data_IF_498898621364
#
_entry.id   IF_498898621364
#
_cell.length_a   1.000
_cell.length_b   1.000
_cell.length_c   1.000
_cell.angle_alpha   90.00
_cell.angle_beta   90.00
_cell.angle_gamma   90.00
#
_symmetry.space_group_name_H-M   'P 1'
#
loop_
_entity.id
_entity.type
_entity.pdbx_description
1 polymer ?
#
# COMPACT_ATOMS: atom_id res chain seq x y z
N UNK A 1 51.90 -25.69 41.47
CA UNK A 1 52.07 -25.00 40.17
C UNK A 1 51.11 -24.80 39.31
N UNK A 2 50.42 -26.08 39.40
CA UNK A 2 48.84 -26.42 38.60
C UNK A 2 47.99 -25.75 39.48
N UNK A 3 47.47 -26.27 40.66
CA UNK A 3 46.32 -24.78 40.91
C UNK A 3 46.60 -23.07 40.60
N UNK A 4 47.58 -22.97 40.90
CA UNK A 4 47.65 -21.59 40.35
C UNK A 4 47.37 -21.23 38.87
N UNK A 5 47.87 -22.15 37.65
CA UNK A 5 47.97 -22.55 36.56
C UNK A 5 46.25 -22.37 36.23
N UNK A 6 45.45 -23.33 36.95
CA UNK A 6 44.05 -23.92 36.72
C UNK A 6 43.59 -23.11 36.86
N UNK A 7 43.63 -22.36 37.70
CA UNK A 7 42.54 -20.64 38.50
C UNK A 7 42.79 -19.36 36.99
N UNK A 8 44.41 -19.14 36.58
CA UNK A 8 44.67 -18.28 35.96
C UNK A 8 43.45 -18.88 34.40
N UNK A 9 43.58 -20.32 34.36
CA UNK A 9 42.96 -20.36 33.16
C UNK A 9 41.33 -20.55 33.22
N UNK A 10 40.76 -20.28 34.18
CA UNK A 10 39.34 -20.21 34.49
C UNK A 10 38.91 -18.74 34.82
N UNK A 11 40.11 -17.45 35.04
CA UNK A 11 39.71 -16.40 35.25
C UNK A 11 40.60 -15.86 33.25
N UNK A 12 41.01 -16.14 32.22
CA UNK A 12 40.78 -15.97 31.17
C UNK A 12 39.89 -16.08 30.62
N UNK A 13 39.08 -17.50 30.56
CA UNK A 13 38.06 -17.79 29.88
C UNK A 13 36.98 -17.11 30.43
N UNK A 14 36.77 -16.69 31.45
CA UNK A 14 36.34 -15.65 32.22
C UNK A 14 35.53 -14.58 30.81
N UNK A 15 37.51 -14.11 31.60
CA UNK A 15 37.08 -12.53 30.65
C UNK A 15 37.15 -12.88 29.15
N UNK A 16 37.57 -13.44 28.38
CA UNK A 16 37.13 -14.14 26.96
C UNK A 16 35.71 -14.11 26.98
N UNK A 17 34.81 -15.08 27.85
CA UNK A 17 33.22 -15.22 27.43
C UNK A 17 32.44 -13.40 28.03
N UNK A 18 33.12 -12.96 28.65
CA UNK A 18 32.58 -11.34 29.15
C UNK A 18 32.46 -10.81 27.97
N UNK A 19 34.23 -10.48 27.16
CA UNK A 19 34.32 -10.16 25.94
C UNK A 19 33.44 -10.24 25.17
N UNK A 20 33.17 -11.70 24.41
CA UNK A 20 31.74 -12.05 23.62
C UNK A 20 30.97 -11.23 23.70
N UNK A 21 30.08 -11.41 25.15
CA UNK A 21 29.13 -10.75 25.82
C UNK A 21 28.95 -9.24 25.28
N UNK A 22 29.85 -8.80 25.91
CA UNK A 22 30.49 -7.05 25.60
C UNK A 22 30.26 -6.64 23.96
N UNK A 23 31.10 -7.63 23.17
CA UNK A 23 30.78 -7.50 21.85
C UNK A 23 29.49 -7.43 20.95
N UNK A 24 28.86 -8.72 21.16
CA UNK A 24 27.35 -8.97 20.92
C UNK A 24 26.16 -7.77 21.07
N UNK A 25 26.30 -7.61 22.61
CA UNK A 25 25.47 -6.92 23.01
C UNK A 25 25.70 -5.14 22.40
N UNK A 26 26.83 -4.67 21.86
CA UNK A 26 27.77 -3.57 20.84
C UNK A 26 27.20 -3.85 19.90
N UNK A 27 27.45 -4.73 19.34
CA UNK A 27 26.95 -5.18 18.35
C UNK A 27 25.15 -4.85 17.62
N UNK A 28 24.59 -5.96 18.22
CA UNK A 28 22.98 -5.45 18.85
C UNK A 28 22.39 -3.56 18.85
N UNK A 29 23.53 -3.10 19.76
CA UNK A 29 22.82 -1.67 20.01
C UNK A 29 23.14 -0.89 18.53
N UNK A 30 24.40 -0.98 18.17
CA UNK A 30 24.59 -0.75 16.76
C UNK A 30 23.99 -0.63 15.31
N UNK A 31 23.50 -2.12 15.37
CA UNK A 31 22.60 -2.33 14.32
C UNK A 31 21.39 -1.62 15.05
N UNK A 32 20.99 -1.60 15.92
CA UNK A 32 19.28 -1.41 16.18
C UNK A 32 19.38 0.65 16.19
N UNK A 33 20.69 1.08 16.48
CA UNK A 33 20.79 2.51 16.39
C UNK A 33 20.64 2.80 14.66
N UNK A 34 20.96 2.11 13.56
CA UNK A 34 21.86 1.91 12.37
C UNK A 34 19.80 2.04 11.96
N UNK A 35 19.13 0.84 12.12
CA UNK A 35 17.86 0.60 12.00
C UNK A 35 16.66 1.56 12.07
N UNK A 36 17.30 2.48 13.23
CA UNK A 36 16.65 3.56 13.68
C UNK A 36 16.34 4.90 12.71
N UNK A 37 17.94 5.16 12.41
CA UNK A 37 18.55 6.22 11.75
C UNK A 37 17.26 5.63 10.21
N UNK A 38 17.45 4.77 9.87
CA UNK A 38 16.80 4.07 8.41
C UNK A 38 15.60 4.56 8.29
N UNK A 39 14.98 4.10 9.24
CA UNK A 39 13.54 4.39 9.43
C UNK A 39 12.73 6.10 9.91
N UNK A 40 14.30 6.62 10.37
CA UNK A 40 13.75 8.45 10.02
C UNK A 40 13.95 8.57 8.87
N UNK A 41 14.72 8.09 8.16
CA UNK A 41 15.22 8.81 7.38
C UNK A 41 13.89 8.25 5.66
N UNK A 42 13.43 7.38 6.22
CA UNK A 42 12.50 6.87 5.25
C UNK A 42 11.07 7.37 5.49
N UNK A 43 10.63 7.88 6.36
CA UNK A 43 9.66 8.44 7.41
C UNK A 43 9.57 9.51 7.15
N UNK A 44 10.98 10.61 6.81
CA UNK A 44 10.48 12.11 5.96
C UNK A 44 10.58 12.21 4.48
N UNK A 45 11.03 10.67 3.91
CA UNK A 45 11.09 10.54 2.54
C UNK A 45 9.36 10.16 1.62
N UNK A 46 9.08 9.34 2.90
CA UNK A 46 7.78 9.24 2.30
C UNK A 46 6.03 9.73 3.18
N UNK A 47 6.90 11.22 4.08
CA UNK A 47 6.07 12.35 4.21
C UNK A 47 5.44 10.98 5.55
N UNK A 48 5.75 10.16 6.37
CA UNK A 48 5.10 8.93 6.90
C UNK A 48 4.58 10.36 8.51
N UNK A 49 3.22 10.04 8.87
CA UNK A 49 3.00 10.93 9.94
C UNK A 49 2.19 10.05 11.06
N UNK A 50 2.65 9.71 12.01
CA UNK A 50 2.12 8.52 12.82
C UNK A 50 1.05 9.23 14.32
N UNK A 51 -0.15 8.98 14.25
CA UNK A 51 -0.90 9.11 15.56
C UNK A 51 -0.07 9.50 16.92
N UNK A 52 0.53 8.45 17.38
CA UNK A 52 1.53 8.66 18.49
C UNK A 52 2.88 7.73 18.81
N UNK A 53 3.49 7.67 19.92
CA UNK A 53 4.83 7.04 19.77
C UNK A 53 4.27 5.85 20.25
N UNK A 54 3.70 5.33 20.08
CA UNK A 54 3.32 3.72 20.46
C UNK A 54 3.49 3.14 18.85
N UNK A 55 2.36 4.00 18.70
CA UNK A 55 2.09 3.74 16.72
C UNK A 55 3.25 3.70 16.01
N UNK A 56 4.10 4.66 16.00
CA UNK A 56 5.53 4.61 15.68
C UNK A 56 6.63 3.60 16.06
N UNK A 57 6.37 3.66 16.95
CA UNK A 57 7.38 2.18 17.71
C UNK A 57 6.79 0.69 16.85
N UNK A 58 5.39 0.46 16.75
CA UNK A 58 4.78 -0.29 16.22
C UNK A 58 5.34 -0.56 14.80
N UNK A 59 5.29 0.52 14.20
CA UNK A 59 5.94 0.42 12.66
C UNK A 59 7.15 0.31 12.49
N UNK A 60 8.11 0.98 13.42
CA UNK A 60 9.45 0.59 13.20
C UNK A 60 9.46 -0.75 13.17
N UNK A 61 8.98 -1.85 14.24
CA UNK A 61 8.85 -2.88 14.26
C UNK A 61 8.72 -3.74 12.88
N UNK A 62 7.56 -3.50 12.65
CA UNK A 62 7.31 -3.73 11.17
C UNK A 62 8.28 -3.61 9.96
N UNK A 63 8.59 -2.76 9.97
CA UNK A 63 9.61 -1.52 8.73
C UNK A 63 11.20 -2.04 9.07
N UNK A 64 11.14 -2.84 10.23
CA UNK A 64 12.94 -3.35 10.43
C UNK A 64 12.27 -4.86 10.13
N UNK A 65 11.40 -5.72 10.29
CA UNK A 65 11.09 -7.07 9.81
C UNK A 65 10.90 -6.54 8.29
N UNK A 66 10.51 -5.77 7.59
CA UNK A 66 10.22 -5.48 6.39
C UNK A 66 11.63 -5.71 5.11
N UNK A 67 12.58 -4.61 6.43
CA UNK A 67 14.11 -4.28 5.59
C UNK A 67 14.72 -5.37 5.22
N UNK A 68 14.35 -6.68 6.75
CA UNK A 68 15.30 -7.36 6.91
C UNK A 68 14.72 -8.56 5.72
N UNK A 69 13.80 -8.44 5.48
CA UNK A 69 13.10 -9.64 4.67
C UNK A 69 13.50 -9.27 3.11
N UNK A 70 13.67 -8.03 2.89
CA UNK A 70 14.12 -7.46 1.47
C UNK A 70 15.82 -7.71 1.41
N UNK A 71 16.62 -7.60 2.25
CA UNK A 71 17.78 -7.10 2.07
C UNK A 71 18.00 -9.21 2.29
N UNK A 72 17.59 -10.39 2.99
CA UNK A 72 17.66 -11.46 2.74
C UNK A 72 17.01 -11.81 1.48
N UNK A 73 16.01 -11.25 0.58
CA UNK A 73 15.21 -11.72 -0.66
C UNK A 73 16.65 -11.26 -1.59
N UNK A 74 17.34 -9.86 -1.32
CA UNK A 74 18.37 -9.93 -2.56
C UNK A 74 19.85 -10.60 -2.51
N UNK A 75 19.76 -10.91 -1.60
CA UNK A 75 20.79 -11.74 -0.93
C UNK A 75 21.01 -12.75 -1.64
N UNK A 76 19.94 -13.69 -1.95
CA UNK A 76 20.14 -15.04 -2.32
C UNK A 76 20.25 -15.07 -4.00
N UNK A 77 20.13 -16.54 -4.80
CA UNK A 77 20.47 -16.32 -5.89
C UNK A 77 19.43 -15.64 -6.46
N UNK A 78 19.80 -15.45 -7.91
CA UNK A 78 19.50 -14.75 -8.75
C UNK A 78 18.10 -14.84 -9.20
N UNK A 79 17.03 -13.91 -9.16
CA UNK A 79 15.68 -14.59 -9.20
C UNK A 79 15.15 -13.40 -10.19
N UNK A 80 15.58 -13.33 -10.82
CA UNK A 80 14.88 -12.21 -12.23
C UNK A 80 14.14 -11.27 -11.77
N UNK A 81 14.37 -10.52 -10.21
CA UNK A 81 14.13 -9.66 -9.80
C UNK A 81 14.20 -8.96 -8.67
N UNK A 82 14.67 -7.72 -8.35
CA UNK A 82 14.73 -7.74 -6.80
C UNK A 82 14.07 -6.49 -6.28
N UNK A 83 13.89 -6.84 -4.35
CA UNK A 83 12.92 -6.10 -3.94
C UNK A 83 13.75 -4.79 -3.05
N UNK A 84 12.58 -3.65 -3.18
CA UNK A 84 13.33 -2.34 -2.72
C UNK A 84 11.89 -1.80 -1.24
N UNK A 85 12.87 -1.42 -0.42
CA UNK A 85 12.07 -0.49 0.57
C UNK A 85 11.31 0.35 -0.20
N UNK A 86 9.80 0.29 0.02
CA UNK A 86 9.25 1.34 -0.94
C UNK A 86 8.30 1.88 0.60
N UNK A 87 7.76 2.96 -0.13
CA UNK A 87 6.21 3.50 1.09
C UNK A 87 5.37 2.72 1.61
N UNK A 88 5.70 1.21 1.10
CA UNK A 88 4.82 0.11 2.06
C UNK A 88 5.56 -0.06 3.33
N UNK A 89 6.90 -0.40 3.53
CA UNK A 89 8.03 -0.98 4.45
C UNK A 89 7.29 -0.98 6.02
N UNK A 90 6.34 0.18 6.32
CA UNK A 90 6.08 0.21 8.00
C UNK A 90 4.44 -0.87 7.61
N UNK A 91 3.93 -1.38 6.86
CA UNK A 91 2.64 -2.30 6.69
C UNK A 91 3.07 -3.79 7.23
N UNK A 92 2.20 -4.22 7.22
CA UNK A 92 2.25 -5.52 7.44
C UNK A 92 1.43 -6.18 6.04
N UNK A 93 1.79 -7.10 5.83
CA UNK A 93 1.16 -8.11 4.81
C UNK A 93 -0.98 -7.68 4.67
N UNK A 94 -0.98 -8.15 5.57
CA UNK A 94 -2.39 -8.39 6.17
C UNK A 94 -3.53 -6.98 5.99
N UNK A 95 -2.00 -6.29 6.54
CA UNK A 95 -2.49 -4.21 6.48
C UNK A 95 -2.36 -4.22 5.32
N UNK A 96 -1.42 -4.25 4.31
CA UNK A 96 -1.31 -4.21 2.88
C UNK A 96 -2.59 -4.51 2.33
N UNK A 97 -3.11 -6.06 2.44
CA UNK A 97 -3.92 -6.38 1.37
C UNK A 97 -5.37 -6.12 2.22
N UNK A 98 -5.68 -5.99 3.39
CA UNK A 98 -7.05 -5.32 3.84
C UNK A 98 -6.90 -3.59 2.91
N UNK A 99 -6.20 -3.38 2.71
CA UNK A 99 -6.12 -1.63 2.71
C UNK A 99 -6.19 -1.24 1.27
N UNK A 100 -5.17 -2.78 0.12
CA UNK A 100 -5.24 -2.36 -1.19
C UNK A 100 -5.50 -3.45 -2.02
N UNK A 101 -6.01 -4.46 -1.77
CA UNK A 101 -6.66 -5.67 -2.27
C UNK A 101 -8.00 -5.43 -2.19
N UNK A 102 -9.16 -4.54 -2.95
CA UNK A 102 -10.34 -5.15 -3.10
C UNK A 102 -10.95 -5.63 -3.86
N UNK A 103 -10.38 -6.01 -5.07
CA UNK A 103 -10.83 -7.17 -6.05
C UNK A 103 -11.47 -8.57 -5.12
N UNK A 104 -12.75 -8.87 -5.13
CA UNK A 104 -13.16 -10.12 -4.75
C UNK A 104 -13.84 -11.12 -6.09
N UNK A 105 -13.40 -12.16 -6.00
CA UNK A 105 -13.93 -12.67 -7.44
C UNK A 105 -15.05 -13.48 -6.91
N UNK A 106 -15.92 -13.29 -7.71
CA UNK A 106 -17.24 -14.00 -7.94
C UNK A 106 -17.20 -15.44 -8.05
N UNK A 107 -18.16 -16.19 -6.82
CA UNK A 107 -17.72 -17.52 -7.25
C UNK A 107 -18.36 -18.06 -8.54
N UNK A 108 -17.88 -19.25 -9.12
CA UNK A 108 -17.80 -19.51 -10.32
C UNK A 108 -19.22 -20.15 -10.60
N UNK A 109 -20.12 -20.24 -9.81
CA UNK A 109 -22.03 -20.26 -10.39
C UNK A 109 -22.54 -18.92 -10.87
N UNK A 110 -21.49 -17.91 -10.78
CA UNK A 110 -22.25 -16.63 -11.46
C UNK A 110 -22.04 -16.50 -13.34
N UNK A 111 -20.26 -17.34 -13.21
CA UNK A 111 -19.58 -16.77 -14.58
C UNK A 111 -20.26 -18.16 -15.82
N UNK A 112 -20.91 -19.52 -15.26
CA UNK A 112 -21.32 -20.39 -16.58
C UNK A 112 -22.82 -19.76 -17.06
N UNK A 113 -22.75 -18.47 -17.61
CA UNK A 113 -23.92 -17.72 -18.32
C UNK A 113 -23.48 -18.55 -20.02
N UNK A 114 -24.37 -19.66 -20.54
CA UNK A 114 -23.86 -20.00 -21.60
C UNK A 114 -23.81 -18.71 -22.89
N UNK A 115 -24.53 -17.67 -23.06
CA UNK A 115 -24.73 -16.75 -23.19
C UNK A 115 -23.71 -16.03 -23.83
N UNK A 116 -22.81 -15.99 -23.28
CA UNK A 116 -21.51 -15.08 -23.36
C UNK A 116 -20.50 -15.37 -24.09
N UNK A 117 -20.58 -15.17 -25.11
CA UNK A 117 -19.39 -15.61 -26.80
C UNK A 117 -17.83 -14.95 -25.49
N UNK A 118 -17.52 -16.46 -25.73
CA UNK A 118 -15.90 -16.47 -24.99
C UNK A 118 -15.26 -15.48 -25.93
N UNK A 119 -14.53 -15.29 -25.38
CA UNK A 119 -13.21 -14.26 -26.20
C UNK A 119 -12.23 -14.79 -27.11
N UNK A 120 -12.91 -15.12 -28.15
CA UNK A 120 -12.55 -15.72 -29.88
C UNK A 120 -11.09 -14.98 -30.18
N UNK A 121 -10.22 -15.37 -30.29
CA UNK A 121 -9.19 -14.67 -30.95
C UNK A 121 -9.39 -14.59 -32.98
N UNK A 122 -9.91 -13.22 -33.41
CA UNK A 122 -9.68 -13.21 -34.97
C UNK A 122 -8.75 -13.93 -35.06
N UNK A 123 -8.90 -14.49 -37.07
CA UNK A 123 -7.47 -15.37 -37.23
C UNK A 123 -6.43 -14.33 -37.74
N UNK A 124 -5.86 -14.13 -36.17
CA UNK A 124 -4.50 -13.37 -36.16
C UNK A 124 -3.42 -14.64 -37.09
N UNK A 125 -3.12 -14.02 -38.52
CA UNK A 125 -1.87 -14.76 -38.42
C UNK A 125 -0.62 -14.25 -38.43
N UNK A 126 -0.09 -13.13 -37.87
CA UNK A 126 0.79 -12.51 -37.54
C UNK A 126 0.47 -11.67 -36.29
N UNK A 127 1.33 -12.24 -35.08
CA UNK A 127 1.47 -11.41 -33.63
C UNK A 127 3.12 -10.76 -33.73
N UNK A 128 3.43 -9.77 -33.33
CA UNK A 128 4.49 -9.17 -33.17
C UNK A 128 5.05 -9.97 -32.11
N UNK A 129 6.49 -9.98 -32.10
CA UNK A 129 7.15 -11.14 -30.84
C UNK A 129 6.93 -10.19 -29.64
N UNK A 130 7.34 -8.73 -29.23
CA UNK A 130 7.34 -7.30 -28.50
C UNK A 130 5.94 -6.41 -28.75
N UNK A 131 5.30 -5.99 -27.57
CA UNK A 131 4.20 -5.14 -28.12
C UNK A 131 4.46 -4.05 -26.62
N UNK A 132 3.98 -2.64 -26.68
CA UNK A 132 4.08 -1.78 -25.34
C UNK A 132 3.41 -0.82 -25.61
N UNK A 133 1.80 -0.68 -25.07
CA UNK A 133 1.38 -0.27 -25.34
C UNK A 133 1.75 1.69 -25.08
N UNK A 134 2.10 1.50 -24.05
CA UNK A 134 2.98 3.07 -23.64
C UNK A 134 3.62 3.79 -24.88
N UNK A 135 4.30 2.94 -25.67
CA UNK A 135 4.89 3.30 -27.05
C UNK A 135 4.10 4.28 -27.89
N UNK A 136 2.67 3.86 -27.85
CA UNK A 136 1.18 3.74 -28.54
C UNK A 136 0.68 5.05 -28.41
N UNK A 137 0.70 5.78 -26.67
CA UNK A 137 0.06 6.34 -26.27
C UNK A 137 -1.25 5.77 -25.37
N UNK A 138 -1.15 4.45 -25.42
CA UNK A 138 -2.42 4.35 -25.19
C UNK A 138 -2.64 3.49 -23.55
N UNK A 139 -1.53 4.26 -22.62
CA UNK A 139 -1.38 3.88 -21.08
C UNK A 139 -1.22 5.58 -20.41
N UNK A 140 -2.07 5.62 -19.91
CA UNK A 140 -2.07 7.21 -18.83
C UNK A 140 -1.29 7.22 -17.46
N UNK A 141 -0.73 8.08 -17.23
CA UNK A 141 0.18 8.22 -16.22
C UNK A 141 0.19 7.01 -15.18
N UNK A 142 0.90 6.68 -14.49
CA UNK A 142 0.57 5.72 -12.98
C UNK A 142 -0.28 6.40 -12.05
N UNK A 143 -1.13 6.04 -11.66
CA UNK A 143 -2.05 6.43 -10.48
C UNK A 143 -2.44 5.77 -8.70
N UNK A 144 -2.46 6.65 -8.18
CA UNK A 144 -2.43 6.01 -6.61
C UNK A 144 -3.51 5.63 -6.25
N UNK A 145 -3.62 4.16 -6.28
CA UNK A 145 -5.26 4.14 -5.50
C UNK A 145 -5.53 4.49 -4.08
N UNK A 146 -4.94 4.68 -3.28
CA UNK A 146 -4.81 4.94 -1.91
C UNK A 146 -5.44 3.67 -0.86
N UNK A 147 -6.10 3.71 -0.27
CA UNK A 147 -6.36 2.88 1.02
C UNK A 147 -7.81 2.12 0.90
N UNK A 148 -8.18 2.50 -0.88
CA UNK A 148 -9.70 1.95 -0.85
C UNK A 148 -10.21 0.97 -1.18
N UNK A 149 -8.90 0.12 -1.67
CA UNK A 149 -9.27 -0.78 -2.16
C UNK A 149 -9.93 -1.16 -3.41
N UNK A 150 -9.77 -0.24 -4.48
CA UNK A 150 -10.70 -0.04 -5.67
C UNK A 150 -9.65 -0.33 -7.00
N UNK A 151 -8.58 -1.30 -6.92
CA UNK A 151 -7.79 -2.29 -7.47
C UNK A 151 -8.50 -2.22 -8.98
N UNK A 152 -9.79 -2.86 -8.61
CA UNK A 152 -10.88 -3.44 -9.88
C UNK A 152 -10.72 -2.35 -10.40
N UNK A 153 -11.24 -1.13 -10.40
CA UNK A 153 -12.18 0.00 -10.66
C UNK A 153 -11.00 0.62 -11.58
N UNK A 154 -9.81 0.89 -11.03
CA UNK A 154 -8.20 1.15 -11.56
C UNK A 154 -7.78 0.00 -13.39
N UNK A 155 -8.04 -0.89 -12.90
CA UNK A 155 -7.53 -2.08 -14.37
C UNK A 155 -8.85 -2.04 -15.11
N UNK A 156 -10.02 -1.63 -14.98
CA UNK A 156 -11.57 -1.14 -15.88
C UNK A 156 -10.93 -0.29 -16.76
N UNK A 157 -10.61 0.82 -15.83
CA UNK A 157 -10.56 2.38 -16.42
C UNK A 157 -9.46 2.27 -17.46
N UNK A 158 -8.27 1.62 -17.19
CA UNK A 158 -7.01 1.63 -17.70
C UNK A 158 -7.43 0.72 -18.98
N UNK A 159 -8.10 -0.56 -18.67
CA UNK A 159 -8.41 -1.24 -20.35
C UNK A 159 -9.56 -0.12 -20.94
N UNK A 160 -10.14 0.63 -20.94
CA UNK A 160 -11.38 1.48 -21.38
C UNK A 160 -10.84 2.60 -22.25
N UNK A 161 -9.36 3.30 -20.98
CA UNK A 161 -8.82 4.40 -21.85
C UNK A 161 -7.96 4.12 -22.61
N UNK A 162 -6.69 3.02 -22.79
CA UNK A 162 -6.36 2.24 -24.12
C UNK A 162 -7.16 1.98 -25.24
N UNK A 163 -8.25 1.56 -24.65
CA UNK A 163 -9.04 1.00 -25.99
C UNK A 163 -9.79 2.17 -26.66
N UNK A 164 -9.81 3.27 -26.26
CA UNK A 164 -10.25 4.32 -26.55
C UNK A 164 -9.45 5.41 -27.43
N UNK A 165 -7.66 5.40 -26.51
CA UNK A 165 -6.86 5.83 -27.59
C UNK A 165 -7.11 5.21 -28.62
N UNK A 166 -6.53 3.58 -28.64
CA UNK A 166 -6.35 2.50 -30.00
C UNK A 166 -7.89 3.11 -31.25
N UNK A 167 -9.05 3.10 -30.84
CA UNK A 167 -10.04 3.32 -31.36
C UNK A 167 -10.25 4.83 -32.25
N UNK A 168 -9.78 6.22 -31.32
CA UNK A 168 -10.27 7.25 -31.58
C UNK A 168 -8.95 8.21 -31.87
N UNK A 169 -7.79 8.13 -31.48
CA UNK A 169 -6.70 8.25 -31.35
C UNK A 169 -6.73 8.94 -30.29
N UNK A 170 -7.59 9.47 -29.22
CA UNK A 170 -7.65 10.46 -28.35
C UNK A 170 -7.56 9.69 -27.29
N UNK A 171 -6.72 10.22 -26.25
CA UNK A 171 -6.60 9.89 -24.85
C UNK A 171 -7.38 10.45 -23.49
N UNK A 172 -9.15 10.05 -23.79
CA UNK A 172 -9.56 10.90 -22.66
C UNK A 172 -9.50 10.18 -21.15
N UNK A 173 -8.93 11.23 -20.61
CA UNK A 173 -8.53 11.11 -19.12
C UNK A 173 -9.98 11.43 -18.29
N UNK A 174 -11.18 11.78 -19.08
CA UNK A 174 -12.21 12.00 -17.94
C UNK A 174 -12.01 10.85 -17.04
N UNK A 175 -12.78 9.84 -17.61
CA UNK A 175 -12.70 8.67 -16.77
C UNK A 175 -12.19 8.68 -15.47
N UNK A 176 -10.89 9.07 -15.64
CA UNK A 176 -10.58 9.30 -13.91
C UNK A 176 -11.34 10.36 -13.23
N UNK A 177 -11.95 11.21 -13.41
CA UNK A 177 -12.78 12.12 -12.91
C UNK A 177 -13.95 11.22 -12.57
N UNK A 178 -14.70 11.00 -13.13
CA UNK A 178 -15.77 10.03 -12.73
C UNK A 178 -15.18 8.79 -11.98
N UNK A 179 -13.98 8.14 -12.12
CA UNK A 179 -13.79 7.07 -10.79
C UNK A 179 -13.29 8.14 -9.35
N UNK A 180 -13.18 9.38 -9.30
CA UNK A 180 -13.26 10.03 -7.79
C UNK A 180 -15.01 10.57 -7.40
N UNK A 181 -15.84 10.57 -8.35
CA UNK A 181 -16.76 10.43 -7.79
C UNK A 181 -16.86 8.96 -6.97
N UNK A 182 -16.86 8.07 -8.09
CA UNK A 182 -17.19 6.50 -7.20
C UNK A 182 -16.49 6.63 -6.13
N UNK A 183 -15.51 6.91 -5.82
CA UNK A 183 -14.38 6.92 -4.70
C UNK A 183 -15.34 8.21 -3.60
N UNK A 184 -15.77 8.54 -4.16
CA UNK A 184 -16.74 9.19 -2.71
C UNK A 184 -18.09 8.58 -1.97
N UNK A 185 -18.22 7.88 -3.16
CA UNK A 185 -20.13 6.68 -3.21
C UNK A 185 -19.14 5.57 -2.35
N UNK A 186 -18.72 5.16 -2.72
CA UNK A 186 -18.18 3.81 -1.95
C UNK A 186 -17.46 4.56 -0.73
N UNK A 187 -16.58 5.00 -0.27
CA UNK A 187 -16.37 5.35 0.70
C UNK A 187 -17.73 5.41 1.89
N UNK A 188 -18.73 6.40 1.27
CA UNK A 188 -19.86 6.48 1.84
C UNK A 188 -20.49 5.26 1.87
N UNK A 189 -20.71 4.06 0.99
CA UNK A 189 -21.46 2.76 1.57
C UNK A 189 -20.74 1.83 2.53
N UNK A 190 -19.35 2.12 2.64
CA UNK A 190 -18.37 1.22 4.39
C UNK A 190 -18.92 2.03 5.35
N UNK A 191 -19.31 3.47 5.39
CA UNK A 191 -19.83 3.96 6.54
C UNK A 191 -21.07 3.80 7.18
N UNK A 192 -21.95 3.20 6.16
CA UNK A 192 -23.38 2.67 6.38
C UNK A 192 -23.72 1.25 7.29
N UNK A 193 -22.60 0.27 6.88
CA UNK A 193 -22.21 -0.89 7.09
C UNK A 193 -21.82 -1.21 8.39
N UNK A 194 -22.13 -0.61 9.24
CA UNK A 194 -21.37 -0.85 10.70
C UNK A 194 -22.74 -0.78 11.43
N UNK A 195 -22.95 -1.77 12.39
CA UNK A 195 -24.15 -1.81 13.20
C UNK A 195 -23.78 -0.72 14.17
N UNK A 196 -25.25 -0.17 14.55
CA UNK A 196 -25.13 0.92 15.57
C UNK A 196 -25.05 0.79 17.14
N UNK A 197 -24.60 -0.17 17.44
CA UNK A 197 -24.61 -1.09 18.71
C UNK A 197 -23.10 -1.06 19.38
N UNK A 198 -22.06 -0.16 19.02
CA UNK A 198 -20.85 -0.05 19.74
C UNK A 198 -20.53 1.63 20.07
N UNK A 199 -21.79 2.34 19.49
CA UNK A 199 -21.25 3.90 20.38
C UNK A 199 -22.19 4.08 21.46
N UNK A 200 -22.15 3.51 22.09
CA UNK A 200 -22.43 4.01 23.83
C UNK A 200 -21.07 4.51 24.70
N UNK A 201 -20.06 5.07 24.49
CA UNK A 201 -19.96 5.60 26.01
C UNK A 201 -18.85 6.76 25.42
N UNK A 202 -18.80 8.02 25.93
CA UNK A 202 -18.13 8.63 26.55
C UNK A 202 -17.64 9.84 25.68
N UNK A 203 -17.85 11.26 25.75
CA UNK A 203 -17.19 12.59 25.49
C UNK A 203 -16.97 13.13 24.33
N UNK A 204 -17.57 14.00 23.74
CA UNK A 204 -18.00 15.03 23.14
C UNK A 204 -17.04 16.10 23.97
N UNK A 205 -16.05 16.79 23.02
CA UNK A 205 -15.62 17.87 22.96
C UNK A 205 -14.36 18.58 22.15
N UNK A 206 -14.42 17.96 20.18
CA UNK A 206 -13.53 18.56 19.17
C UNK A 206 -13.99 18.33 17.93
N UNK A 207 -15.25 17.34 17.71
CA UNK A 207 -15.66 17.29 16.87
C UNK A 207 -16.42 18.17 15.82
N UNK A 208 -16.77 19.44 16.31
CA UNK A 208 -17.81 20.92 15.46
C UNK A 208 -17.37 21.20 14.59
N UNK A 209 -15.91 21.50 14.36
CA UNK A 209 -15.32 22.02 12.98
C UNK A 209 -15.33 21.31 11.74
N UNK A 210 -15.09 19.76 11.48
CA UNK A 210 -15.15 19.04 10.49
C UNK A 210 -16.78 18.90 9.72
N UNK A 211 -17.66 18.65 10.56
CA UNK A 211 -19.00 18.75 10.33
C UNK A 211 -19.73 19.94 9.41
N UNK A 212 -19.22 21.25 9.94
CA UNK A 212 -19.23 22.50 9.22
C UNK A 212 -18.97 22.32 7.91
N UNK A 213 -17.45 22.00 7.55
CA UNK A 213 -17.14 22.09 6.16
C UNK A 213 -17.46 21.31 4.89
N UNK A 214 -17.93 20.04 5.75
CA UNK A 214 -18.90 19.23 4.75
C UNK A 214 -20.27 19.37 4.13
N UNK A 215 -20.86 20.60 5.04
CA UNK A 215 -21.94 20.42 4.71
C UNK A 215 -22.03 21.91 3.72
N UNK A 216 -20.97 23.02 4.19
CA UNK A 216 -20.44 24.10 3.22
C UNK A 216 -20.38 23.26 1.77
N UNK A 217 -19.20 22.49 1.43
CA UNK A 217 -19.24 21.55 0.26
C UNK A 217 -20.04 21.05 -0.94
N UNK A 218 -21.17 20.48 0.58
CA UNK A 218 -22.30 19.87 -0.19
C UNK A 218 -23.27 20.54 -0.82
N UNK A 219 -23.54 21.95 0.17
CA UNK A 219 -24.33 23.23 -0.60
C UNK A 219 -23.64 23.98 -1.33
N UNK A 220 -22.79 24.05 -1.92
CA UNK A 220 -21.64 24.64 -2.59
C UNK A 220 -21.86 23.99 -4.19
N UNK A 221 -21.95 21.99 -4.27
CA UNK A 221 -22.03 21.89 -5.14
C UNK A 221 -23.93 21.47 -5.53
N UNK A 222 -24.57 21.76 -5.23
CA UNK A 222 -26.39 21.68 -5.23
C UNK A 222 -26.13 22.86 -5.66
N UNK A 223 -25.89 24.04 -5.53
CA UNK A 223 -25.91 25.58 -6.53
C UNK A 223 -25.55 25.30 -7.63
N UNK A 224 -24.52 24.66 -7.83
CA UNK A 224 -23.73 24.64 -9.21
C UNK A 224 -24.44 23.78 -9.81
N UNK A 225 -25.05 22.18 -9.77
CA UNK A 225 -25.89 21.93 -10.50
C UNK A 225 -27.96 22.32 -10.94
N UNK A 226 -28.00 23.04 -10.14
CA UNK A 226 -29.03 23.56 -10.45
C UNK A 226 -28.97 25.19 -11.47
N UNK A 227 -27.68 25.33 -11.76
CA UNK A 227 -27.19 26.64 -12.30
C UNK A 227 -26.90 26.12 -13.65
N UNK A 228 -26.86 25.16 -13.71
CA UNK A 228 -26.82 24.28 -15.29
C UNK A 228 -27.94 23.43 -16.20
N UNK A 229 -29.03 23.63 -15.81
CA UNK A 229 -30.10 23.22 -16.44
C UNK A 229 -30.82 24.11 -17.28
N UNK A 230 -30.81 23.65 -18.43
CA UNK A 230 -31.46 24.88 -19.73
C UNK A 230 -33.19 25.26 -19.16
N UNK A 231 -33.47 26.40 -19.75
CA UNK A 231 -34.97 26.93 -19.39
C UNK A 231 -35.51 25.89 -20.20
#
# INVERSE_FOLDING_TARGET
MTYTFHRQCIHLTLLFILGVWVSRASSRLLNEQSMSARHEQWIAHHERVYKDAEEKERRFKIFKDNVERVEAFNAGTDKGYKQSVNQFADLTNEEFRASRNGYKRQSSLVMSNPKLTSFRYANVTAVPATIDWRKNGAVTPMKDQGDCGCCWAFSAVAAMEGINQLKTGKLSKSLWTVMLEVRTKAVMEVSWMMPSSSLNNEKDSQQKPVILIQEKMALATRRRRQSRLPK
#
